data_IF_186123537677
#
_entry.id   IF_186123537677
#
_cell.length_a   1.000
_cell.length_b   1.000
_cell.length_c   1.000
_cell.angle_alpha   90.00
_cell.angle_beta   90.00
_cell.angle_gamma   90.00
#
_symmetry.space_group_name_H-M   'P 1'
#
loop_
_entity.id
_entity.type
_entity.pdbx_description
1 polymer ?
#
# COMPACT_ATOMS: atom_id res chain seq x y z
N UNK A 1 -6.85 15.71 24.64
CA UNK A 1 -6.18 16.79 24.97
C UNK A 1 -5.34 17.17 23.89
N UNK A 2 -4.84 18.30 23.64
CA UNK A 2 -4.15 18.60 22.25
C UNK A 2 -2.58 18.00 22.46
N UNK A 3 -1.96 17.01 21.65
CA UNK A 3 -0.68 16.94 21.46
C UNK A 3 -0.18 17.57 20.10
N UNK A 4 1.55 18.09 20.69
CA UNK A 4 2.21 18.35 19.43
C UNK A 4 2.88 17.07 18.87
N UNK A 5 3.04 16.68 17.88
CA UNK A 5 2.91 15.30 17.40
C UNK A 5 4.37 15.63 16.32
N UNK A 6 5.04 15.02 15.83
CA UNK A 6 6.43 14.83 14.65
C UNK A 6 5.74 13.44 13.86
N UNK A 7 5.67 14.00 12.92
CA UNK A 7 5.39 12.65 11.68
C UNK A 7 6.68 12.71 10.69
N UNK A 8 7.45 11.31 10.46
CA UNK A 8 8.54 10.92 9.99
C UNK A 8 8.03 10.22 8.65
N UNK A 9 7.85 10.75 7.49
CA UNK A 9 7.95 10.27 6.51
C UNK A 9 6.34 11.26 5.91
N UNK A 10 6.36 11.47 4.96
CA UNK A 10 5.61 12.16 4.00
C UNK A 10 4.52 11.33 2.82
N UNK A 11 4.69 9.66 2.81
CA UNK A 11 3.95 9.17 1.84
C UNK A 11 2.64 8.97 2.24
N UNK A 12 2.05 8.15 2.00
CA UNK A 12 0.10 8.09 1.61
C UNK A 12 0.09 7.89 3.64
N UNK A 13 0.75 7.41 4.23
CA UNK A 13 0.23 6.90 5.92
C UNK A 13 0.54 7.74 6.01
N UNK A 14 1.56 8.64 5.88
CA UNK A 14 1.98 10.20 6.84
C UNK A 14 0.74 10.75 6.94
N UNK A 15 0.68 11.63 5.64
CA UNK A 15 -0.23 12.18 4.81
C UNK A 15 -1.86 12.31 5.70
N UNK A 16 -1.89 10.91 5.56
CA UNK A 16 -3.55 10.59 6.24
C UNK A 16 -3.27 10.92 7.45
N UNK A 17 -2.55 10.25 8.15
CA UNK A 17 -2.48 10.40 9.52
C UNK A 17 -2.03 11.98 9.69
N UNK A 18 -1.67 13.00 9.18
CA UNK A 18 -1.08 14.46 9.86
C UNK A 18 -2.42 15.12 9.51
N UNK A 19 -3.52 14.77 8.37
CA UNK A 19 -4.38 15.48 8.28
C UNK A 19 -5.65 15.30 9.20
N UNK A 20 -6.01 13.98 9.57
CA UNK A 20 -6.92 12.90 10.73
C UNK A 20 -6.72 13.79 11.77
N UNK A 21 -4.93 13.66 12.34
CA UNK A 21 -4.78 14.46 13.94
C UNK A 21 -4.67 15.76 13.89
N UNK A 22 -4.37 16.49 12.64
CA UNK A 22 -4.19 18.07 12.80
C UNK A 22 -5.99 18.77 12.71
N UNK A 23 -7.03 17.90 12.21
CA UNK A 23 -8.69 17.81 12.23
C UNK A 23 -9.34 17.55 13.46
N UNK A 24 -8.28 17.13 14.51
CA UNK A 24 -8.86 16.79 15.32
C UNK A 24 -8.20 17.15 16.55
N UNK A 25 -7.51 18.33 16.17
CA UNK A 25 -7.08 19.62 17.13
C UNK A 25 -5.89 19.01 17.31
N UNK A 26 -4.80 18.18 17.12
CA UNK A 26 -3.59 17.84 17.49
C UNK A 26 -2.32 19.34 16.62
N UNK A 27 -1.50 18.97 17.11
CA UNK A 27 -0.72 20.65 16.56
C UNK A 27 0.55 19.39 15.80
N UNK A 28 0.45 19.56 14.69
CA UNK A 28 1.05 18.29 13.47
C UNK A 28 2.28 18.94 12.50
N UNK A 29 3.56 18.10 12.69
CA UNK A 29 5.26 18.90 11.87
C UNK A 29 5.18 17.29 11.38
N UNK A 30 5.00 17.69 10.12
CA UNK A 30 5.50 16.00 9.06
C UNK A 30 6.71 16.95 8.47
N UNK A 31 7.54 15.75 8.52
CA UNK A 31 8.64 15.96 8.37
C UNK A 31 8.84 14.61 7.01
N UNK A 32 9.39 15.35 5.71
CA UNK A 32 9.47 14.46 4.69
C UNK A 32 11.39 14.59 3.96
N UNK A 33 11.63 13.56 3.83
CA UNK A 33 12.89 13.75 3.75
C UNK A 33 13.39 13.85 1.80
N UNK A 34 12.49 14.01 0.98
CA UNK A 34 12.78 14.35 -0.43
C UNK A 34 12.27 15.98 -0.36
N UNK A 35 13.09 16.67 -1.35
CA UNK A 35 12.96 17.68 -1.59
C UNK A 35 11.38 18.17 -2.02
N UNK A 36 10.81 17.65 -2.60
CA UNK A 36 9.22 17.33 -3.35
C UNK A 36 8.53 16.76 -3.48
N UNK A 37 7.48 16.31 -3.03
CA UNK A 37 6.50 15.64 -3.38
C UNK A 37 6.82 14.54 -4.56
N UNK A 38 7.10 13.24 -5.09
CA UNK A 38 7.37 12.84 -5.86
C UNK A 38 6.17 12.52 -6.77
N UNK A 39 6.21 12.42 -7.93
CA UNK A 39 5.29 12.77 -9.15
C UNK A 39 5.23 11.66 -9.89
N UNK A 40 6.29 10.79 -9.43
CA UNK A 40 6.41 9.35 -10.05
C UNK A 40 5.67 7.98 -9.37
N UNK A 41 5.46 7.22 -10.19
CA UNK A 41 4.79 5.96 -9.54
C UNK A 41 4.22 5.00 -10.49
N UNK A 42 3.28 3.53 -9.51
CA UNK A 42 2.56 3.32 -10.03
C UNK A 42 1.49 3.22 -9.98
N UNK A 43 0.55 2.11 -10.63
CA UNK A 43 -0.78 1.86 -10.20
C UNK A 43 -0.98 1.33 -8.65
N UNK A 44 -2.16 2.23 -7.86
CA UNK A 44 -2.63 1.18 -6.79
C UNK A 44 -3.88 1.13 -6.37
N UNK A 45 -4.41 -0.16 -5.72
CA UNK A 45 -5.94 -0.19 -5.65
C UNK A 45 -6.17 0.15 -4.16
N UNK A 46 -7.01 1.03 -4.62
CA UNK A 46 -7.79 1.25 -3.52
C UNK A 46 -8.96 0.79 -3.03
N UNK A 47 -9.09 -0.30 -1.71
CA UNK A 47 -10.02 -1.24 -1.99
C UNK A 47 -10.91 -0.45 -0.40
N UNK A 48 -12.48 -0.63 -0.40
CA UNK A 48 -13.40 -0.09 0.20
C UNK A 48 -12.86 0.03 1.68
N UNK A 49 -12.34 -0.60 2.45
CA UNK A 49 -11.72 -0.33 3.63
C UNK A 49 -10.98 0.79 3.90
N UNK A 50 -9.56 1.04 2.82
CA UNK A 50 -9.17 2.27 3.02
C UNK A 50 -9.85 3.60 2.15
N UNK A 51 -10.65 3.34 0.97
CA UNK A 51 -11.55 3.97 0.41
C UNK A 51 -12.75 5.39 1.21
N UNK A 52 -13.12 4.35 2.18
CA UNK A 52 -14.21 4.64 3.46
C UNK A 52 -13.32 5.77 4.15
N UNK A 53 -11.89 5.71 4.47
CA UNK A 53 -11.64 6.79 5.20
C UNK A 53 -11.24 8.33 4.34
N UNK A 54 -10.90 7.83 2.94
CA UNK A 54 -10.28 9.01 2.12
C UNK A 54 -11.53 9.81 1.83
N UNK A 55 -12.78 9.22 1.77
CA UNK A 55 -14.04 10.15 1.71
C UNK A 55 -14.37 10.78 3.24
N UNK A 56 -14.01 9.84 4.04
CA UNK A 56 -14.57 11.20 5.35
C UNK A 56 -13.67 11.82 5.71
N UNK A 57 -12.32 12.00 4.94
CA UNK A 57 -11.14 12.79 4.65
C UNK A 57 -12.34 14.31 3.47
N UNK A 58 -13.35 14.20 3.22
CA UNK A 58 -13.71 14.71 1.96
C UNK A 58 -12.95 14.74 0.45
N UNK A 59 -12.06 13.63 0.46
CA UNK A 59 -11.08 13.18 -0.58
C UNK A 59 -12.01 13.07 -1.43
N UNK A 60 -12.98 11.82 -1.76
CA UNK A 60 -14.11 11.60 -2.23
C UNK A 60 -14.17 12.35 -3.73
N UNK A 61 -14.68 13.00 -4.10
CA UNK A 61 -15.00 14.19 -5.03
C UNK A 61 -13.52 14.10 -6.14
N UNK A 62 -12.66 14.36 -5.56
CA UNK A 62 -10.92 14.53 -5.97
C UNK A 62 -10.78 13.22 -6.41
N UNK A 63 -11.00 12.42 -5.35
CA UNK A 63 -10.31 10.97 -6.31
C UNK A 63 -11.53 10.41 -7.21
N UNK A 64 -12.70 10.39 -7.08
CA UNK A 64 -12.89 10.09 -8.44
C UNK A 64 -12.89 10.31 -9.66
N UNK A 65 -12.20 11.62 -9.75
CA UNK A 65 -12.29 12.35 -10.71
C UNK A 65 -10.88 12.62 -10.95
N UNK A 66 -9.92 11.51 -10.88
CA UNK A 66 -8.69 11.13 -10.86
C UNK A 66 -8.43 9.50 -11.04
N UNK A 67 -9.09 8.49 -10.23
CA UNK A 67 -9.49 7.33 -10.42
C UNK A 67 -9.95 6.74 -11.51
N UNK A 68 -9.82 5.91 -11.80
CA UNK A 68 -10.70 4.74 -12.63
C UNK A 68 -11.48 3.90 -11.76
N UNK A 69 -12.96 3.42 -11.41
CA UNK A 69 -13.33 2.87 -11.08
C UNK A 69 -13.77 1.49 -11.59
N UNK A 70 -13.13 0.74 -10.99
CA UNK A 70 -13.19 -0.76 -11.27
C UNK A 70 -14.10 -1.46 -11.21
N UNK A 71 -15.00 -1.94 -12.15
CA UNK A 71 -16.31 -2.69 -12.05
C UNK A 71 -15.48 -4.21 -11.55
N UNK A 72 -14.79 -4.57 -12.49
CA UNK A 72 -14.54 -6.33 -11.73
C UNK A 72 -12.73 -6.75 -11.45
N UNK A 73 -13.13 -7.22 -10.82
CA UNK A 73 -11.65 -8.07 -10.71
C UNK A 73 -11.48 -9.99 -11.19
N UNK A 74 -11.18 -10.00 -12.17
CA UNK A 74 -10.80 -11.18 -12.45
C UNK A 74 -9.18 -12.41 -12.54
N UNK A 75 -9.27 -12.94 -12.58
CA UNK A 75 -8.49 -14.28 -12.33
C UNK A 75 -8.21 -15.08 -13.11
N UNK A 76 -6.97 -14.91 -14.04
CA UNK A 76 -7.25 -16.03 -15.59
C UNK A 76 -6.11 -16.96 -15.54
N UNK A 77 -6.29 -18.06 -16.34
CA UNK A 77 -5.44 -19.09 -16.15
C UNK A 77 -3.99 -18.18 -17.45
N UNK A 78 -3.20 -18.09 -17.36
CA UNK A 78 -2.26 -17.42 -18.14
C UNK A 78 -1.74 -18.23 -19.11
N UNK A 79 -2.32 -19.03 -20.01
CA UNK A 79 -1.94 -19.31 -20.96
C UNK A 79 -3.44 -19.34 -22.29
N UNK A 80 -4.53 -19.55 -21.59
CA UNK A 80 -5.68 -20.09 -22.00
C UNK A 80 -6.57 -18.52 -22.10
N UNK A 81 -6.15 -17.86 -21.05
CA UNK A 81 -7.23 -16.86 -20.87
C UNK A 81 -8.32 -17.14 -20.09
N UNK A 82 -8.65 -18.42 -20.08
CA UNK A 82 -10.32 -19.13 -19.42
C UNK A 82 -10.27 -18.22 -17.90
N UNK A 83 -11.43 -17.51 -17.60
CA UNK A 83 -11.94 -17.15 -15.79
C UNK A 83 -11.34 -18.51 -15.18
N UNK A 84 -10.91 -18.52 -14.25
CA UNK A 84 -10.76 -18.95 -13.06
C UNK A 84 -11.69 -18.30 -11.93
N UNK A 85 -11.53 -17.20 -11.72
CA UNK A 85 -13.08 -16.73 -11.03
C UNK A 85 -12.50 -15.30 -11.02
N UNK A 86 -14.20 -14.83 -10.71
CA UNK A 86 -14.02 -13.15 -11.01
C UNK A 86 -14.92 -12.73 -9.57
N UNK A 87 -14.96 -11.30 -9.30
CA UNK A 87 -15.66 -10.64 -8.44
C UNK A 87 -15.89 -9.28 -9.11
N UNK A 88 -17.58 -9.19 -9.15
CA UNK A 88 -18.26 -7.91 -9.17
C UNK A 88 -17.77 -6.86 -8.32
N UNK A 89 -17.29 -5.90 -8.38
CA UNK A 89 -16.70 -4.74 -8.04
C UNK A 89 -18.07 -3.63 -7.98
N UNK A 90 -17.43 -2.13 -8.40
CA UNK A 90 -18.16 -1.14 -9.08
C UNK A 90 -19.06 -0.69 -7.86
N UNK A 91 -20.39 -0.47 -8.23
CA UNK A 91 -21.71 0.03 -7.28
C UNK A 91 -22.25 -1.18 -6.08
N UNK A 92 -21.63 -2.36 -6.89
CA UNK A 92 -22.07 -3.81 -6.13
C UNK A 92 -21.32 -3.87 -4.94
N UNK A 93 -20.08 -3.51 -5.35
CA UNK A 93 -19.06 -3.15 -3.89
C UNK A 93 -19.37 -2.31 -3.12
N UNK A 94 -19.82 -1.37 -3.20
CA UNK A 94 -19.77 0.38 -2.62
C UNK A 94 -21.19 0.05 -2.17
N UNK A 95 -21.54 -0.51 -2.59
CA UNK A 95 -23.54 -0.69 -1.61
C UNK A 95 -23.08 -1.99 -0.47
N UNK A 96 -22.06 -2.82 -0.88
CA UNK A 96 -21.96 -3.95 0.46
C UNK A 96 -20.83 -3.22 1.19
N UNK A 97 -19.93 -2.76 1.39
CA UNK A 97 -18.96 -2.27 2.15
C UNK A 97 -18.99 -1.24 2.24
N UNK A 98 -19.85 -0.28 1.58
CA UNK A 98 -19.89 1.06 1.99
C UNK A 98 -19.02 2.08 1.42
N UNK A 99 -18.57 1.85 0.59
CA UNK A 99 -17.03 2.65 -0.18
C UNK A 99 -16.73 2.25 -1.57
N UNK A 100 -16.23 3.19 -2.56
CA UNK A 100 -16.04 2.27 -3.89
C UNK A 100 -15.10 1.79 -3.68
N UNK A 101 -14.35 0.92 -4.51
CA UNK A 101 -13.15 0.44 -5.10
C UNK A 101 -12.43 1.20 -6.45
N UNK A 102 -11.52 1.67 -6.00
CA UNK A 102 -10.80 2.32 -7.38
C UNK A 102 -9.34 1.99 -7.94
N UNK A 103 -8.99 2.27 -8.86
CA UNK A 103 -7.35 2.17 -9.39
C UNK A 103 -6.95 3.64 -9.43
N UNK A 104 -6.07 3.82 -9.00
CA UNK A 104 -5.48 5.09 -9.29
C UNK A 104 -3.73 4.76 -9.24
N UNK A 105 -3.32 5.85 -10.09
CA UNK A 105 -1.91 6.77 -10.24
C UNK A 105 -1.88 6.92 -8.70
N UNK A 106 -0.17 6.53 -8.25
CA UNK A 106 -0.21 6.52 -7.12
C UNK A 106 0.03 8.04 -6.42
N UNK A 107 0.69 8.73 -7.93
CA UNK A 107 0.95 10.46 -7.77
C UNK A 107 -0.54 11.02 -7.75
N UNK A 108 -1.42 10.87 -8.43
CA UNK A 108 -2.69 11.47 -8.21
C UNK A 108 -2.80 11.52 -6.67
N UNK A 109 -3.21 9.87 -5.59
CA UNK A 109 -3.59 10.27 -5.04
C UNK A 109 -2.55 10.95 -4.07
N UNK A 110 -1.24 10.74 -4.01
CA UNK A 110 -0.40 11.68 -3.09
C UNK A 110 -0.57 12.84 -3.49
N UNK A 111 -0.63 13.48 -4.22
CA UNK A 111 -0.98 14.90 -4.67
C UNK A 111 -2.60 15.38 -4.14
N UNK A 112 -3.52 14.77 -4.11
CA UNK A 112 -4.74 15.22 -3.42
C UNK A 112 -4.56 14.81 -1.90
N UNK A 113 -3.69 14.12 -1.51
CA UNK A 113 -3.12 14.26 0.44
C UNK A 113 -2.48 15.35 0.49
N UNK A 114 -1.62 15.88 -0.79
CA UNK A 114 -0.64 16.68 -0.21
C UNK A 114 -1.33 18.55 -0.26
N UNK A 115 -2.37 18.32 -1.82
CA UNK A 115 -3.13 19.08 -1.53
C UNK A 115 -3.91 19.70 -0.48
N UNK A 116 -4.66 18.75 0.19
CA UNK A 116 -5.41 18.39 1.33
C UNK A 116 -4.43 19.23 2.65
N UNK A 117 -3.66 18.64 2.48
CA UNK A 117 -2.22 18.81 3.44
C UNK A 117 -1.83 20.44 3.96
N UNK A 118 -2.02 21.11 2.31
CA UNK A 118 -1.30 22.47 2.72
C UNK A 118 -2.35 23.22 2.75
N UNK A 119 -3.57 23.03 2.42
CA UNK A 119 -5.11 23.53 2.78
C UNK A 119 -5.58 23.18 4.40
N UNK A 120 -4.96 22.76 5.42
CA UNK A 120 -5.06 22.10 6.62
C UNK A 120 -4.36 23.34 7.12
N UNK A 121 -5.34 23.78 8.50
CA UNK A 121 -4.75 24.80 9.70
C UNK A 121 -3.98 24.13 10.92
N UNK A 122 -2.86 24.52 10.93
CA UNK A 122 -1.99 23.87 12.05
C UNK A 122 -1.44 22.54 11.76
N UNK A 123 -1.13 22.24 10.64
CA UNK A 123 -0.41 21.21 9.40
C UNK A 123 0.50 22.07 9.24
N UNK A 124 1.84 21.65 9.38
CA UNK A 124 3.35 22.07 9.24
C UNK A 124 4.03 21.18 8.61
N UNK A 125 4.40 21.21 7.15
CA UNK A 125 5.08 20.30 6.42
C UNK A 125 6.43 20.69 6.17
N UNK A 126 7.30 20.24 6.18
CA UNK A 126 8.94 20.61 6.01
C UNK A 126 9.03 19.37 5.23
N UNK A 127 9.60 19.84 3.83
CA UNK A 127 10.27 19.15 3.02
C UNK A 127 11.73 19.21 2.82
N UNK A 128 12.55 17.90 2.84
CA UNK A 128 14.11 18.09 2.74
C UNK A 128 14.85 17.80 3.59
N UNK A 129 13.82 17.15 4.93
CA UNK A 129 13.91 17.12 6.22
C UNK A 129 14.43 15.85 6.35
N UNK A 130 15.25 14.97 6.25
CA UNK A 130 15.88 13.41 6.28
C UNK A 130 15.95 13.45 7.99
N UNK A 131 15.48 12.21 8.63
CA UNK A 131 15.56 12.37 10.20
C UNK A 131 15.81 11.03 10.03
N UNK A 132 17.70 10.78 11.03
CA UNK A 132 18.13 9.96 11.08
C UNK A 132 17.96 9.10 12.69
N UNK A 133 18.10 7.74 13.15
CA UNK A 133 17.62 7.34 14.60
C UNK A 133 18.13 7.94 15.32
N UNK A 134 19.58 8.26 15.11
CA UNK A 134 20.29 9.36 15.96
C UNK A 134 19.72 10.60 16.63
N UNK A 135 18.85 10.84 15.78
CA UNK A 135 18.24 12.54 15.52
C UNK A 135 17.01 12.49 16.34
N UNK A 136 16.65 11.36 16.92
CA UNK A 136 15.29 11.09 17.85
C UNK A 136 15.78 11.37 19.29
N UNK A 137 15.64 12.34 19.92
CA UNK A 137 15.87 12.21 21.05
C UNK A 137 15.06 12.46 22.32
N UNK A 138 15.19 11.23 23.36
CA UNK A 138 13.81 11.29 24.27
C UNK A 138 14.78 11.80 25.79
N UNK A 139 14.22 12.74 26.77
CA UNK A 139 14.91 13.28 27.45
C UNK A 139 13.57 13.62 28.99
N UNK A 140 13.31 13.16 29.28
CA UNK A 140 12.31 12.71 30.61
C UNK A 140 10.85 12.75 29.75
N UNK A 141 9.67 13.51 29.98
CA UNK A 141 8.56 13.88 29.16
C UNK A 141 8.74 14.05 27.55
N UNK A 142 9.76 14.62 27.41
CA UNK A 142 9.84 15.41 26.47
C UNK A 142 10.46 14.89 24.91
N UNK A 143 10.18 14.81 23.58
CA UNK A 143 11.29 14.37 22.31
C UNK A 143 11.38 15.64 21.94
N UNK A 144 12.43 15.28 20.78
CA UNK A 144 12.55 15.83 19.92
C UNK A 144 13.47 15.39 18.87
N UNK A 145 13.08 16.21 17.78
CA UNK A 145 13.69 15.35 16.29
C UNK A 145 14.47 16.56 15.38
N UNK A 146 15.56 16.51 15.18
CA UNK A 146 16.46 17.46 14.98
C UNK A 146 16.45 16.96 12.98
N UNK A 147 16.56 17.64 12.50
CA UNK A 147 16.16 19.48 12.49
C UNK A 147 14.97 19.96 12.96
N UNK A 148 14.12 19.97 13.33
CA UNK A 148 13.03 20.81 13.68
C UNK A 148 12.65 20.59 14.79
N UNK A 149 12.81 22.09 15.72
CA UNK A 149 12.60 22.27 16.85
C UNK A 149 11.26 21.94 17.77
N UNK A 150 11.76 21.17 18.69
CA UNK A 150 10.41 20.43 19.47
C UNK A 150 10.45 21.03 20.34
N UNK A 151 9.80 20.88 21.49
CA UNK A 151 9.29 19.30 22.10
C UNK A 151 8.10 18.93 21.73
N UNK A 152 8.33 17.47 21.20
CA UNK A 152 6.89 16.43 21.06
C UNK A 152 6.24 15.77 21.82
N UNK A 153 5.25 15.55 21.94
CA UNK A 153 4.65 14.67 22.78
C UNK A 153 4.60 13.52 22.24
N UNK A 154 4.70 12.98 21.09
CA UNK A 154 4.37 12.10 20.60
C UNK A 154 5.73 12.31 18.93
N UNK A 155 5.76 10.96 19.06
CA UNK A 155 6.42 10.54 17.29
C UNK A 155 5.96 9.59 16.70
N UNK A 156 5.82 9.63 15.49
CA UNK A 156 5.10 9.06 14.86
C UNK A 156 5.72 8.58 13.17
N UNK A 157 6.45 6.90 13.35
CA UNK A 157 7.61 6.86 12.46
C UNK A 157 6.38 6.33 10.97
N UNK A 158 6.11 7.02 10.00
CA UNK A 158 5.83 6.73 8.62
C UNK A 158 6.71 6.66 7.65
N UNK A 159 7.82 6.49 7.94
CA UNK A 159 8.98 6.26 7.09
C UNK A 159 9.74 5.35 6.36
N UNK A 160 8.46 4.54 6.25
CA UNK A 160 8.57 3.44 4.92
C UNK A 160 9.73 2.04 5.69
N UNK A 161 9.71 1.02 4.25
CA UNK A 161 10.64 0.08 4.94
C UNK A 161 11.49 0.34 5.54
N UNK A 162 12.43 1.35 4.92
CA UNK A 162 13.82 1.05 5.90
C UNK A 162 13.72 2.49 6.74
N UNK A 163 12.82 2.29 7.56
CA UNK A 163 12.34 3.24 8.76
C UNK A 163 13.75 3.50 9.51
N UNK A 164 13.66 4.80 10.03
CA UNK A 164 14.82 5.04 10.77
C UNK A 164 13.84 5.26 12.17
N UNK A 165 13.01 5.78 12.29
CA UNK A 165 11.87 5.97 13.29
C UNK A 165 12.17 4.12 14.36
N UNK A 166 12.06 2.92 13.38
CA UNK A 166 11.65 1.82 13.91
C UNK A 166 13.25 1.06 14.49
N UNK A 167 14.09 1.82 13.59
CA UNK A 167 15.20 1.39 13.99
C UNK A 167 15.54 2.10 15.49
N UNK A 168 15.17 3.16 15.71
CA UNK A 168 15.40 4.16 16.97
C UNK A 168 14.49 3.19 18.07
N UNK A 169 13.52 2.55 17.98
CA UNK A 169 12.84 1.76 18.58
C UNK A 169 13.31 0.51 19.05
N UNK A 170 13.22 0.06 17.68
CA UNK A 170 13.63 -1.87 17.77
C UNK A 170 15.25 -2.36 17.86
N UNK A 171 15.65 -1.26 16.91
CA UNK A 171 17.51 -1.44 16.60
C UNK A 171 17.19 -2.15 14.60
N UNK A 172 18.27 -2.11 14.01
CA UNK A 172 18.40 -3.19 12.96
C UNK A 172 17.51 -4.02 12.86
N UNK A 173 16.64 -4.37 12.10
CA UNK A 173 16.10 -5.98 11.84
C UNK A 173 16.03 -6.09 10.27
N UNK A 174 16.94 -7.00 9.68
CA UNK A 174 17.29 -7.47 8.68
C UNK A 174 15.84 -7.54 7.06
N UNK A 175 15.70 -7.68 6.74
CA UNK A 175 14.43 -7.70 5.74
C UNK A 175 15.27 -8.84 4.83
N UNK A 176 13.86 -9.92 4.63
CA UNK A 176 14.55 -11.32 3.84
C UNK A 176 13.85 -11.40 2.55
N UNK A 177 14.73 -11.62 1.08
CA UNK A 177 14.02 -11.76 -0.24
C UNK A 177 13.29 -13.11 -0.14
N UNK A 178 11.96 -12.77 -0.47
CA UNK A 178 11.08 -13.89 -0.41
C UNK A 178 11.39 -14.95 -1.44
N UNK A 179 12.35 -14.70 -2.73
CA UNK A 179 12.08 -15.81 -3.57
C UNK A 179 11.30 -15.17 -4.77
N UNK A 180 11.70 -14.29 -4.81
CA UNK A 180 10.75 -13.22 -5.92
C UNK A 180 10.80 -12.12 -6.54
N UNK A 181 10.69 -12.04 -7.71
CA UNK A 181 11.09 -10.42 -7.89
C UNK A 181 9.97 -9.87 -9.35
N UNK A 182 10.09 -8.80 -8.73
CA UNK A 182 8.57 -8.03 -9.70
C UNK A 182 9.10 -6.66 -10.85
N UNK A 183 8.67 -7.03 -11.59
CA UNK A 183 8.56 -6.13 -12.65
C UNK A 183 7.70 -5.13 -12.65
N UNK A 184 7.55 -3.93 -12.89
CA UNK A 184 6.47 -2.75 -12.79
C UNK A 184 6.66 -2.41 -13.91
N UNK A 185 5.83 -1.14 -14.83
CA UNK A 185 5.93 -0.53 -15.97
C UNK A 185 4.14 -0.20 -16.20
N UNK A 186 4.47 1.11 -16.84
CA UNK A 186 3.29 1.31 -17.47
C UNK A 186 3.28 1.41 -18.63
N UNK A 187 1.61 1.12 -19.31
CA UNK A 187 1.48 1.14 -20.94
C UNK A 187 0.21 2.39 -21.65
N UNK A 188 1.06 2.86 -22.57
CA UNK A 188 -0.31 3.95 -22.76
C UNK A 188 -1.45 3.18 -23.37
N UNK A 189 -2.47 3.45 -23.15
CA UNK A 189 -3.58 2.93 -23.74
C UNK A 189 -4.20 3.12 -24.78
N UNK A 190 -3.76 4.15 -25.64
CA UNK A 190 -4.22 4.42 -26.96
C UNK A 190 -3.07 3.47 -27.83
N UNK A 191 -2.13 2.62 -27.38
CA UNK A 191 -1.15 1.49 -28.06
C UNK A 191 -1.86 0.39 -27.80
N UNK A 192 -2.80 -0.11 -27.25
CA UNK A 192 -3.69 -1.15 -26.26
C UNK A 192 -5.39 -1.49 -27.38
N UNK A 193 -5.35 -2.89 -27.80
CA UNK A 193 -6.78 -3.26 -28.22
C UNK A 193 -7.75 -2.78 -27.15
N UNK A 194 -9.11 -2.89 -27.62
CA UNK A 194 -9.77 -2.12 -26.58
C UNK A 194 -10.62 -3.17 -25.07
N UNK A 195 -9.91 -4.15 -25.73
CA UNK A 195 -10.02 -5.36 -24.23
C UNK A 195 -9.22 -5.03 -22.91
N UNK A 196 -8.28 -4.59 -23.23
CA UNK A 196 -6.93 -4.55 -22.50
C UNK A 196 -7.06 -2.97 -21.72
N UNK A 197 -8.51 -2.29 -22.22
CA UNK A 197 -8.56 -0.80 -21.68
C UNK A 197 -9.72 -0.67 -20.69
N UNK A 198 -10.68 -2.06 -20.54
CA UNK A 198 -11.72 -2.34 -19.81
C UNK A 198 -11.49 -1.96 -18.14
N UNK A 199 -12.54 -1.17 -17.41
CA UNK A 199 -11.74 -0.78 -15.97
C UNK A 199 -12.01 -1.77 -15.10
N UNK A 200 -11.15 -2.90 -15.42
CA UNK A 200 -11.12 -4.21 -14.62
C UNK A 200 -9.56 -4.41 -14.44
N UNK A 201 -9.33 -5.20 -13.33
CA UNK A 201 -8.33 -5.75 -12.66
C UNK A 201 -8.08 -6.71 -13.14
N UNK A 202 -6.86 -7.28 -13.55
CA UNK A 202 -6.76 -9.07 -14.27
C UNK A 202 -5.77 -9.16 -14.00
N UNK A 203 -5.36 -10.65 -13.29
CA UNK A 203 -4.27 -11.66 -12.52
C UNK A 203 -4.37 -12.87 -13.34
N UNK A 204 -3.45 -12.54 -13.97
CA UNK A 204 -3.09 -13.89 -14.58
C UNK A 204 -2.39 -15.24 -13.56
N UNK A 205 -2.54 -16.29 -13.34
CA UNK A 205 -1.74 -17.34 -12.59
C UNK A 205 -1.30 -18.40 -13.77
N UNK A 206 -0.23 -18.37 -13.46
CA UNK A 206 0.72 -19.26 -14.08
C UNK A 206 1.34 -20.24 -13.30
N UNK A 207 2.79 -21.44 -13.69
CA UNK A 207 3.66 -21.71 -13.25
C UNK A 207 4.75 -21.12 -12.66
N UNK A 208 5.50 -20.95 -11.53
CA UNK A 208 6.31 -19.86 -10.91
C UNK A 208 5.98 -18.40 -11.37
N UNK A 209 4.98 -17.84 -11.46
CA UNK A 209 5.19 -16.49 -12.26
C UNK A 209 3.03 -16.33 -12.14
N UNK A 210 3.42 -14.83 -11.86
CA UNK A 210 2.17 -14.13 -12.34
C UNK A 210 2.22 -13.03 -12.92
N UNK A 211 1.08 -12.41 -13.15
CA UNK A 211 0.59 -11.06 -14.27
C UNK A 211 -0.45 -10.29 -13.78
N UNK A 212 -0.39 -8.94 -13.60
CA UNK A 212 -1.46 -8.54 -12.84
C UNK A 212 -1.68 -7.18 -13.79
N UNK A 213 -2.83 -6.69 -14.60
CA UNK A 213 -2.37 -5.09 -15.07
C UNK A 213 -3.98 -4.49 -14.77
N UNK A 214 -4.01 -3.00 -14.76
CA UNK A 214 -5.68 -2.89 -14.39
C UNK A 214 -5.12 -0.98 -15.51
N UNK A 215 -6.60 -0.09 -15.76
CA UNK A 215 -6.78 1.22 -15.87
C UNK A 215 -5.96 1.63 -14.74
N UNK A 216 -5.27 2.75 -15.19
CA UNK A 216 -5.28 4.47 -13.82
C UNK A 216 -5.34 5.46 -15.25
N UNK A 217 -5.70 6.51 -14.36
CA UNK A 217 -6.12 7.96 -15.02
C UNK A 217 -6.82 7.91 -15.61
N UNK A 218 -7.84 7.76 -15.43
CA UNK A 218 -9.15 7.50 -15.93
C UNK A 218 -8.99 6.57 -17.38
N UNK A 219 -8.02 5.67 -17.59
CA UNK A 219 -7.95 4.62 -18.44
C UNK A 219 -7.22 5.27 -19.23
N UNK A 220 -6.01 6.28 -19.04
CA UNK A 220 -4.92 6.97 -20.28
C UNK A 220 -3.86 5.88 -19.89
N UNK A 221 -3.66 5.17 -18.80
CA UNK A 221 -2.79 4.64 -18.77
C UNK A 221 -2.95 2.60 -18.37
N UNK A 222 -2.36 1.91 -18.65
CA UNK A 222 -2.37 0.53 -18.22
C UNK A 222 -1.32 0.12 -17.31
N UNK A 223 -1.63 0.35 -15.92
CA UNK A 223 -0.41 -0.34 -14.93
C UNK A 223 -0.28 -1.60 -14.57
N UNK A 224 0.86 -2.14 -15.14
CA UNK A 224 1.35 -3.61 -15.40
C UNK A 224 2.10 -4.30 -14.14
N UNK A 225 1.83 -5.11 -13.83
CA UNK A 225 3.32 -6.00 -12.35
C UNK A 225 3.25 -6.96 -12.96
N UNK A 226 4.08 -7.36 -13.09
CA UNK A 226 4.57 -9.06 -13.43
C UNK A 226 4.95 -9.51 -12.55
N UNK A 227 5.38 -10.44 -11.96
CA UNK A 227 5.93 -11.45 -11.03
C UNK A 227 6.66 -12.68 -11.14
N UNK A 228 8.07 -13.10 -11.10
CA UNK A 228 8.31 -14.31 -11.29
C UNK A 228 9.40 -14.77 -9.71
N UNK A 229 9.39 -16.36 -9.75
CA UNK A 229 9.79 -16.50 -9.04
C UNK A 229 11.75 -16.49 -9.23
N UNK A 230 12.81 -16.14 -8.45
CA UNK A 230 13.84 -16.26 -8.94
C UNK A 230 14.32 -16.60 -7.72
N UNK A 231 15.60 -17.34 -8.15
CA UNK A 231 16.73 -17.83 -7.22
C UNK A 231 17.22 -16.81 -5.92
N UNK A 232 18.37 -15.62 -6.67
CA UNK A 232 18.57 -14.82 -5.82
C UNK A 232 18.39 -13.48 -5.94
N UNK A 233 18.62 -12.37 -5.41
CA UNK A 233 18.22 -10.90 -5.65
C UNK A 233 19.19 -10.25 -4.72
N UNK A 234 20.27 -9.40 -4.71
CA UNK A 234 20.70 -8.68 -3.23
C UNK A 234 20.56 -7.58 -2.76
N UNK A 235 20.04 -6.79 -4.19
CA UNK A 235 19.62 -5.65 -4.69
C UNK A 235 18.91 -4.93 -3.90
N UNK A 236 18.30 -4.07 -2.53
CA UNK A 236 16.95 -3.68 -2.03
C UNK A 236 16.43 -2.57 -2.58
N UNK A 237 16.51 -2.33 -3.60
CA UNK A 237 15.76 -1.31 -4.61
C UNK A 237 14.73 -0.98 -5.12
N UNK A 238 13.96 -0.20 -5.25
CA UNK A 238 12.65 -0.26 -5.82
C UNK A 238 12.21 0.23 -7.36
N UNK A 239 13.63 0.74 -8.01
CA UNK A 239 14.00 1.71 -9.13
C UNK A 239 14.85 1.05 -10.04
N UNK A 240 15.40 -0.28 -9.88
CA UNK A 240 16.52 -0.71 -10.84
C UNK A 240 15.54 -0.71 -11.95
N UNK A 241 16.51 0.07 -13.17
CA UNK A 241 16.06 -0.26 -14.60
C UNK A 241 15.51 -2.06 -14.63
N UNK A 242 14.88 -1.65 -15.57
CA UNK A 242 14.36 -3.41 -16.27
C UNK A 242 14.39 -3.44 -17.73
N UNK A 243 14.85 -4.42 -17.60
CA UNK A 243 15.45 -5.13 -19.33
C UNK A 243 14.28 -5.68 -20.11
N UNK A 244 13.72 -5.01 -21.21
CA UNK A 244 12.32 -5.11 -22.08
C UNK A 244 12.56 -6.69 -22.18
N UNK A 245 13.94 -7.15 -22.70
CA UNK A 245 13.90 -8.74 -23.35
C UNK A 245 13.84 -9.72 -22.60
N UNK A 246 14.34 -9.58 -21.10
CA UNK A 246 14.21 -10.32 -20.04
C UNK A 246 12.96 -10.00 -19.64
N UNK A 247 12.06 -9.55 -19.61
CA UNK A 247 10.79 -9.38 -19.20
C UNK A 247 9.96 -10.30 -20.02
N UNK A 248 10.00 -9.92 -21.51
CA UNK A 248 9.47 -10.87 -22.61
C UNK A 248 9.67 -11.83 -22.72
N UNK A 249 10.83 -12.61 -22.36
CA UNK A 249 11.35 -13.94 -22.24
C UNK A 249 10.30 -14.30 -20.96
N UNK A 250 10.48 -13.86 -19.95
CA UNK A 250 9.70 -14.59 -18.70
C UNK A 250 8.38 -14.66 -18.79
N UNK A 251 7.87 -13.98 -19.57
CA UNK A 251 6.49 -13.98 -19.97
C UNK A 251 5.96 -14.98 -21.73
N UNK A 252 7.38 -15.06 -22.02
CA UNK A 252 7.19 -16.01 -23.13
C UNK A 252 5.94 -17.75 -23.27
N UNK A 253 5.00 -17.81 -23.89
CA UNK A 253 3.87 -18.51 -24.10
C UNK A 253 3.04 -18.60 -23.39
N UNK A 254 3.00 -17.31 -22.55
CA UNK A 254 1.49 -16.74 -21.62
C UNK A 254 0.35 -16.25 -23.21
N UNK A 255 -0.62 -16.17 -22.76
CA UNK A 255 -1.95 -15.57 -23.62
C UNK A 255 -1.48 -14.29 -24.22
N UNK A 256 -2.10 -14.27 -25.18
CA UNK A 256 -1.96 -12.79 -26.16
C UNK A 256 -2.01 -11.75 -25.65
N UNK A 257 -2.79 -11.31 -24.30
CA UNK A 257 -2.98 -9.97 -24.32
C UNK A 257 -1.72 -10.11 -23.33
N UNK A 258 -1.38 -10.80 -22.21
CA UNK A 258 -0.12 -10.61 -21.25
C UNK A 258 1.23 -9.91 -22.57
N UNK A 259 1.30 -10.76 -23.67
CA UNK A 259 2.44 -10.90 -24.88
C UNK A 259 2.23 -9.07 -25.28
N UNK A 260 0.99 -8.86 -25.41
CA UNK A 260 0.56 -7.38 -26.13
C UNK A 260 1.32 -6.66 -25.60
N UNK A 261 1.25 -6.67 -23.63
CA UNK A 261 1.15 -5.64 -22.49
C UNK A 261 2.76 -5.69 -22.49
N UNK A 262 3.68 -7.02 -22.38
CA UNK A 262 5.41 -6.95 -22.16
C UNK A 262 6.11 -6.72 -23.60
N UNK A 263 5.28 -6.45 -24.91
CA UNK A 263 5.97 -5.74 -26.16
C UNK A 263 5.82 -4.11 -25.84
N UNK A 264 4.88 -3.48 -24.87
CA UNK A 264 4.77 -2.31 -24.89
C UNK A 264 5.55 -2.22 -23.97
N UNK A 265 6.36 -2.75 -22.96
CA UNK A 265 7.41 -2.30 -21.80
C UNK A 265 8.25 -1.40 -22.52
N UNK A 266 8.57 -0.14 -22.12
CA UNK A 266 8.98 0.86 -22.72
C UNK A 266 10.30 0.83 -21.52
N UNK A 267 11.67 1.26 -21.77
CA UNK A 267 12.79 0.61 -20.61
C UNK A 267 12.54 2.20 -19.88
N UNK A 268 12.32 3.15 -20.00
CA UNK A 268 12.09 4.43 -19.12
C UNK A 268 11.05 4.06 -18.46
N UNK A 269 10.08 3.64 -18.44
CA UNK A 269 9.25 3.00 -17.59
C UNK A 269 9.21 1.89 -16.78
N UNK A 270 9.94 0.97 -17.33
CA UNK A 270 10.30 -0.56 -16.85
C UNK A 270 11.20 -0.59 -15.63
N UNK A 271 11.14 -1.11 -14.70
CA UNK A 271 11.32 -1.23 -12.92
C UNK A 271 11.39 -2.52 -13.23
N UNK A 272 12.78 -2.79 -12.03
CA UNK A 272 12.88 -4.40 -11.57
C UNK A 272 13.31 -4.40 -10.13
N UNK A 273 12.60 -5.49 -9.20
CA UNK A 273 12.82 -5.41 -7.97
C UNK A 273 13.11 -6.55 -6.99
N UNK A 274 13.47 -7.13 -6.19
CA UNK A 274 13.61 -8.03 -5.40
C UNK A 274 12.45 -8.07 -4.38
N UNK A 275 11.17 -8.79 -4.13
CA UNK A 275 10.44 -8.66 -3.05
C UNK A 275 10.87 -8.94 -1.59
N UNK A 276 10.77 -8.21 -0.58
CA UNK A 276 11.54 -8.62 0.32
C UNK A 276 10.27 -8.52 1.70
N UNK A 277 10.29 -8.97 2.45
CA UNK A 277 9.30 -8.79 3.58
C UNK A 277 10.04 -8.79 5.05
N UNK A 278 9.60 -8.60 6.00
CA UNK A 278 9.85 -8.38 7.81
C UNK A 278 9.13 -9.53 8.29
N UNK A 279 9.50 -9.77 9.27
CA UNK A 279 8.43 -10.76 10.39
C UNK A 279 7.80 -9.53 11.04
N UNK A 280 6.96 -9.79 11.05
CA UNK A 280 5.38 -9.17 12.55
C UNK A 280 6.37 -9.05 13.44
N UNK A 281 6.38 -7.21 13.69
CA UNK A 281 6.99 -6.64 14.73
C UNK A 281 6.19 -7.51 16.05
N UNK A 282 6.60 -7.75 17.62
CA UNK A 282 6.05 -8.24 18.49
C UNK A 282 5.36 -6.80 18.95
N UNK A 283 5.93 -5.43 18.54
CA UNK A 283 5.30 -4.16 19.48
C UNK A 283 5.38 -2.96 18.00
N UNK A 284 4.57 -2.10 18.43
CA UNK A 284 4.84 -1.02 17.49
C UNK A 284 4.79 0.50 18.01
N UNK A 285 5.23 0.22 19.24
CA UNK A 285 5.37 1.40 20.26
C UNK A 285 6.78 1.39 21.12
N UNK A 286 7.07 2.56 21.62
CA UNK A 286 8.25 2.51 22.54
C UNK A 286 8.16 3.74 23.06
N UNK A 287 7.58 3.73 24.77
CA UNK A 287 7.21 4.83 25.27
C UNK A 287 6.35 6.13 24.45
N UNK A 288 6.44 7.37 24.34
CA UNK A 288 5.91 8.22 23.40
C UNK A 288 6.52 8.16 21.55
N UNK A 289 7.03 7.23 21.55
CA UNK A 289 7.17 6.96 19.73
C UNK A 289 6.08 5.55 19.27
N UNK A 290 5.29 5.57 18.11
CA UNK A 290 5.12 4.57 17.35
C UNK A 290 5.46 4.63 16.00
N UNK A 291 4.61 3.70 15.42
CA UNK A 291 4.95 3.56 13.78
C UNK A 291 4.00 3.19 13.31
N UNK A 292 3.43 3.17 11.50
CA UNK A 292 2.38 3.16 10.78
C UNK A 292 3.03 2.60 9.35
N UNK A 293 2.19 2.08 8.89
CA UNK A 293 2.28 1.62 7.37
C UNK A 293 3.52 0.79 7.26
N UNK A 294 4.35 0.61 6.08
CA UNK A 294 5.40 -0.31 6.23
C UNK A 294 6.83 0.24 7.16
N UNK A 295 6.94 1.50 7.84
CA UNK A 295 7.70 1.17 8.92
C UNK A 295 7.10 0.08 9.99
N UNK A 296 6.08 -0.29 9.97
CA UNK A 296 5.88 -1.61 11.00
C UNK A 296 5.60 -2.77 10.54
N UNK A 297 4.79 -3.27 9.15
CA UNK A 297 4.35 -4.23 8.53
C UNK A 297 4.07 -4.02 6.59
N UNK A 298 5.62 -4.04 6.45
CA UNK A 298 5.86 -4.23 5.15
C UNK A 298 4.96 -5.31 5.05
N UNK A 299 3.94 -5.57 3.28
CA UNK A 299 3.69 -6.33 3.40
C UNK A 299 3.65 -6.50 1.48
N UNK A 300 3.70 -7.91 1.06
CA UNK A 300 3.81 -8.12 -0.41
C UNK A 300 2.32 -7.61 -0.77
N UNK A 301 2.59 -7.39 -2.42
CA UNK A 301 1.52 -6.89 -3.35
C UNK A 301 0.49 -8.08 -3.28
N UNK A 302 -0.09 -8.90 -2.93
CA UNK A 302 -0.59 -9.94 -3.22
C UNK A 302 -2.40 -10.00 -3.22
N UNK A 303 -2.09 -8.80 -1.90
CA UNK A 303 -3.73 -8.55 -1.84
C UNK A 303 -3.92 -7.18 -1.59
N UNK A 304 -3.17 -6.22 -2.55
CA UNK A 304 -3.11 -4.59 -2.59
C UNK A 304 -3.29 -4.23 -2.02
N UNK A 305 -2.48 -4.44 -0.50
CA UNK A 305 -3.10 -3.71 0.85
C UNK A 305 -2.14 -2.95 1.77
N UNK A 306 -0.95 -2.46 0.69
CA UNK A 306 0.03 -1.88 1.70
C UNK A 306 -0.49 -0.51 1.60
N UNK A 307 -0.79 0.34 1.06
CA UNK A 307 -1.41 1.55 1.12
C UNK A 307 -2.54 1.22 2.12
N UNK A 308 -3.84 0.52 1.50
CA UNK A 308 -4.89 0.59 2.62
C UNK A 308 -4.70 0.15 4.18
N UNK A 309 -3.92 -0.71 4.51
CA UNK A 309 -3.07 -0.81 5.60
C UNK A 309 -2.86 0.55 6.17
N UNK A 310 -1.66 1.71 6.04
CA UNK A 310 -1.29 2.72 6.27
C UNK A 310 -2.38 3.37 6.34
N UNK A 311 -3.38 3.71 5.46
CA UNK A 311 -4.62 4.60 5.64
C UNK A 311 -5.40 4.13 6.40
N UNK A 312 -5.71 3.09 7.34
CA UNK A 312 -6.48 2.05 7.72
C UNK A 312 -5.54 2.49 9.86
N UNK A 313 -4.37 2.89 8.95
CA UNK A 313 -3.53 3.08 10.86
C UNK A 313 -3.49 4.46 11.01
N UNK A 314 -3.55 5.50 10.12
CA UNK A 314 -3.90 6.32 10.10
C UNK A 314 -5.41 6.62 11.10
N UNK A 315 -6.18 6.21 10.15
CA UNK A 315 -7.29 6.53 11.03
C UNK A 315 -7.63 5.83 12.70
N UNK A 316 -6.69 4.64 12.73
CA UNK A 316 -7.46 3.89 13.94
C UNK A 316 -6.68 4.27 14.78
N UNK A 317 -5.36 4.95 14.33
CA UNK A 317 -4.46 5.84 15.72
C UNK A 317 -4.68 6.89 16.16
N UNK A 318 -5.45 7.88 14.83
CA UNK A 318 -6.13 9.22 15.73
C UNK A 318 -7.97 8.98 16.42
N UNK A 319 -8.22 7.67 15.92
CA UNK A 319 -9.69 7.19 17.04
C UNK A 319 -8.59 7.22 17.97
N UNK A 320 -7.66 6.38 18.44
CA UNK A 320 -7.34 5.78 19.76
C UNK A 320 -6.71 7.47 20.55
N UNK A 321 -5.83 8.27 19.52
CA UNK A 321 -5.63 9.84 20.55
C UNK A 321 -6.49 10.20 20.51
N UNK A 322 -7.44 9.97 20.06
CA UNK A 322 -9.11 10.85 20.77
C UNK A 322 -9.90 10.13 21.72
N UNK A 323 -9.87 9.29 21.69
CA UNK A 323 -10.89 8.08 22.55
C UNK A 323 -10.24 8.03 23.98
N UNK A 324 -8.75 7.98 24.19
CA UNK A 324 -8.01 7.41 25.39
C UNK A 324 -7.18 8.70 26.29
N UNK A 325 -7.72 8.97 27.54
CA UNK A 325 -7.41 10.08 28.03
C UNK A 325 -5.27 9.98 28.00
N UNK A 326 -4.82 9.04 27.77
CA UNK A 326 -3.61 9.18 27.91
C UNK A 326 -2.93 8.62 26.44
N UNK A 327 -1.74 8.89 26.35
CA UNK A 327 -1.03 8.79 25.16
C UNK A 327 -0.45 7.33 25.47
N UNK A 328 0.17 6.36 26.43
CA UNK A 328 0.48 5.71 26.65
C UNK A 328 -0.52 4.56 26.62
N UNK A 329 -1.94 4.84 27.18
CA UNK A 329 -3.09 3.90 26.12
C UNK A 329 -3.35 4.14 25.47
N UNK A 330 -3.50 5.38 24.30
CA UNK A 330 -3.95 5.32 22.84
C UNK A 330 -3.05 4.63 22.08
N UNK A 331 -1.56 4.67 22.39
CA UNK A 331 -0.61 4.01 21.56
C UNK A 331 -1.06 2.53 21.52
N UNK A 332 -0.97 1.72 22.69
CA UNK A 332 -1.23 0.32 23.14
C UNK A 332 -2.46 0.08 22.27
N UNK A 333 -3.56 0.54 22.82
CA UNK A 333 -4.93 0.33 22.23
C UNK A 333 -4.78 0.10 20.80
N UNK A 334 -4.38 1.18 19.74
CA UNK A 334 -4.03 1.44 18.76
C UNK A 334 -2.88 0.15 18.23
N UNK A 335 -1.38 0.20 18.52
CA UNK A 335 -1.52 -1.23 18.60
C UNK A 335 -2.04 -2.50 18.54
N UNK A 336 -2.83 -2.85 19.53
CA UNK A 336 -3.94 -3.80 19.82
C UNK A 336 -4.68 -4.41 19.30
N UNK A 337 -5.53 -3.10 18.01
CA UNK A 337 -6.27 -3.24 17.26
C UNK A 337 -6.11 -3.85 15.85
N UNK A 338 -4.60 -3.36 15.56
CA UNK A 338 -3.93 -3.11 14.67
C UNK A 338 -3.01 -4.26 13.99
N UNK A 339 -2.23 -4.59 14.82
CA UNK A 339 -1.38 -5.50 14.77
C UNK A 339 -1.99 -6.91 14.67
N UNK A 340 -2.63 -7.72 15.49
CA UNK A 340 -3.38 -8.57 14.98
C UNK A 340 -3.99 -8.92 13.65
N UNK A 341 -4.78 -7.61 12.52
CA UNK A 341 -5.35 -7.78 11.15
C UNK A 341 -4.17 -7.52 10.46
N UNK A 342 -3.13 -6.68 10.36
CA UNK A 342 -1.84 -6.59 9.56
C UNK A 342 -1.22 -7.40 9.85
N UNK A 343 -0.69 -8.58 10.71
CA UNK A 343 -0.48 -9.90 10.46
C UNK A 343 -0.92 -11.03 10.36
N UNK A 344 -2.19 -10.80 10.16
CA UNK A 344 -3.09 -11.59 9.09
C UNK A 344 -2.74 -11.19 7.31
N UNK A 345 -3.15 -9.99 7.39
CA UNK A 345 -2.52 -9.67 5.90
C UNK A 345 -1.70 -10.21 5.21
N UNK A 346 -0.26 -10.07 6.19
CA UNK A 346 1.07 -10.36 5.74
C UNK A 346 0.79 -11.76 5.79
N UNK A 347 0.64 -12.72 6.15
CA UNK A 347 0.69 -13.71 6.07
C UNK A 347 0.13 -14.26 5.29
N UNK A 348 -1.48 -13.86 5.02
CA UNK A 348 -2.12 -13.99 3.64
C UNK A 348 -1.61 -13.82 2.61
N UNK A 349 -1.06 -12.70 2.25
CA UNK A 349 -0.35 -11.96 0.90
C UNK A 349 0.75 -13.22 1.18
N UNK A 350 1.59 -13.54 1.78
CA UNK A 350 2.73 -14.59 1.68
C UNK A 350 2.33 -15.78 0.64
N UNK A 351 1.38 -16.36 1.38
CA UNK A 351 0.62 -17.27 0.82
C UNK A 351 -0.41 -17.26 -0.23
N UNK A 352 -0.79 -16.17 -0.84
CA UNK A 352 -1.20 -15.94 -2.17
C UNK A 352 -0.46 -15.95 -2.88
N UNK A 353 1.05 -15.23 -2.84
CA UNK A 353 2.34 -15.35 -3.67
C UNK A 353 2.70 -16.90 -4.02
N UNK A 354 2.34 -17.62 -2.87
CA UNK A 354 2.87 -19.48 -3.65
C UNK A 354 1.55 -19.88 -4.08
N UNK A 355 0.20 -19.48 -3.78
CA UNK A 355 -1.21 -20.24 -4.35
C UNK A 355 -0.98 -19.57 -5.61
N UNK A 356 -0.98 -18.05 -6.31
CA UNK A 356 -0.57 -17.98 -7.98
C UNK A 356 -0.05 -18.69 -8.52
N UNK A 357 1.55 -19.22 -8.14
CA UNK A 357 2.24 -19.85 -8.80
C UNK A 357 2.20 -21.84 -9.14
N UNK A 358 1.29 -21.72 -8.46
CA UNK A 358 0.95 -23.26 -8.61
C UNK A 358 1.10 -24.25 -9.74
N UNK A 359 1.36 -24.71 -10.12
CA UNK A 359 1.31 -25.25 -11.19
C UNK A 359 0.77 -27.02 -11.51
N UNK A 360 0.44 -27.69 -12.46
CA UNK A 360 -0.02 -28.61 -12.88
C UNK A 360 0.39 -29.65 -11.95
N UNK A 361 -0.18 -30.58 -11.47
CA UNK A 361 -1.50 -30.83 -11.18
C UNK A 361 -2.52 -30.26 -10.10
N UNK A 362 -1.67 -29.57 -9.36
CA UNK A 362 -2.11 -28.87 -8.16
C UNK A 362 -2.99 -27.58 -8.51
N UNK A 363 -2.53 -26.41 -9.35
CA UNK A 363 -3.27 -25.40 -9.91
C UNK A 363 -4.96 -25.94 -10.10
N UNK A 364 -5.30 -27.08 -10.86
CA UNK A 364 -6.49 -27.84 -11.36
C UNK A 364 -7.59 -27.57 -9.82
N UNK A 365 -6.77 -27.74 -8.67
CA UNK A 365 -7.92 -28.03 -7.21
C UNK A 365 -7.51 -26.58 -6.83
N UNK A 366 -6.43 -25.62 -6.89
CA UNK A 366 -6.60 -24.25 -6.24
C UNK A 366 -8.08 -23.49 -7.64
N UNK A 367 -7.96 -23.67 -8.64
CA UNK A 367 -8.66 -23.06 -9.79
C UNK A 367 -10.24 -23.56 -9.12
N UNK A 368 -10.44 -24.72 -8.62
CA UNK A 368 -12.10 -24.99 -8.04
C UNK A 368 -12.25 -24.19 -6.57
N UNK A 369 -11.38 -24.10 -5.98
CA UNK A 369 -11.13 -23.19 -4.46
C UNK A 369 -11.58 -22.17 -4.11
N UNK A 370 -11.02 -21.64 -5.43
CA UNK A 370 -10.32 -20.38 -5.96
C UNK A 370 -11.41 -18.90 -5.79
N UNK A 371 -12.63 -19.66 -5.90
CA UNK A 371 -13.94 -18.13 -5.87
C UNK A 371 -14.30 -18.65 -4.90
N UNK A 372 -14.63 -19.63 -3.74
CA UNK A 372 -14.95 -19.55 -2.60
C UNK A 372 -14.20 -18.28 -1.34
N UNK A 373 -12.34 -19.10 -1.73
CA UNK A 373 -11.63 -18.51 -0.92
C UNK A 373 -11.42 -16.94 -0.80
N UNK A 374 -11.72 -16.53 -2.01
CA UNK A 374 -11.39 -14.94 -3.21
C UNK A 374 -12.59 -14.28 -2.31
N UNK A 375 -14.23 -14.93 -2.27
CA UNK A 375 -15.10 -14.25 -1.71
C UNK A 375 -15.14 -14.30 0.08
N UNK A 376 -14.33 -14.94 0.59
CA UNK A 376 -14.46 -14.91 1.77
C UNK A 376 -12.78 -13.92 2.38
N UNK A 377 -12.06 -13.75 1.97
CA UNK A 377 -10.87 -12.79 1.84
C UNK A 377 -11.44 -11.15 1.59
N UNK A 378 -12.09 -11.41 0.83
CA UNK A 378 -12.93 -10.13 0.12
C UNK A 378 -13.70 -9.33 1.31
N UNK A 379 -14.46 -9.98 1.83
CA UNK A 379 -15.34 -10.11 2.87
C UNK A 379 -14.72 -9.11 4.53
N UNK A 380 -14.09 -10.43 4.87
CA UNK A 380 -12.74 -9.05 5.89
C UNK A 380 -11.99 -8.43 5.42
N UNK A 381 -11.86 -8.41 4.58
CA UNK A 381 -10.68 -7.20 4.12
C UNK A 381 -11.44 -5.74 3.87
N UNK A 382 -12.61 -6.02 3.28
CA UNK A 382 -13.28 -4.63 2.77
C UNK A 382 -14.38 -4.02 3.36
N UNK A 383 -14.91 -5.11 4.33
CA UNK A 383 -15.92 -4.66 5.76
C UNK A 383 -15.36 -3.92 6.85
N UNK A 384 -13.59 -4.16 6.86
CA UNK A 384 -13.10 -3.56 8.19
C UNK A 384 -13.17 -1.56 8.39
N UNK A 385 -13.75 -1.30 9.04
CA UNK A 385 -14.24 -0.09 9.73
C UNK A 385 -13.17 0.42 10.18
N UNK A 386 -11.83 1.04 10.23
CA UNK A 386 -10.78 1.00 11.19
C UNK A 386 -10.91 2.66 11.78
N UNK A 387 -12.21 2.67 12.05
CA UNK A 387 -12.66 3.94 12.89
C UNK A 387 -13.98 3.08 13.94
N UNK A 388 -13.92 1.54 13.56
CA UNK A 388 -14.78 0.80 14.44
C UNK A 388 -14.49 -0.46 14.67
N UNK A 389 -12.70 -0.53 15.33
CA UNK A 389 -12.29 -1.65 15.11
C UNK A 389 -12.58 -2.94 16.24
N UNK A 390 -13.21 -2.44 17.34
CA UNK A 390 -14.09 -3.54 18.27
C UNK A 390 -14.94 -4.15 17.54
N UNK A 391 -15.71 -3.82 16.18
CA UNK A 391 -16.47 -4.65 15.59
C UNK A 391 -15.99 -5.47 14.54
N UNK A 392 -14.92 -5.44 14.30
CA UNK A 392 -14.21 -6.42 13.48
C UNK A 392 -13.82 -7.73 13.80
#
# INVERSE_FOLDING_TARGET
MAYRIAIVGGGLGGLTAALLLSRSGHEVTLLEQAMSFRTEGAGIQLSPNASRVLERLGLGPTLAARATATTRSRFRHFRTGRTITEAVLGERAAMRYGAPYWQIHRADLHGALQEAAEATPGLSVHLGQAVRHDEIIHQGDQLSVTPVPGPFDCVIGADGIHSQVRRWCFGAAPSRFTGQVAWRFLVDSAALPSALKAPESQVWWGPGAHFVHYPVAQGRWVNCVAVQEAREWTEESWSLPGEPGALRSAFEGWHADVQALTHHAEEATLFKWGLFDRRPLPSWHRGPVTLLGDACHPTLPFLAQGAAMAIEDAATLNLALTRFPSLEEALSRYEGWRRPRTTRIQRTSRRYGWVYHLGAPIAWFRDRAAPLARARTMDWLYRYDPEAPDQA
#
